data_IF_839464899316
#
_entry.id   IF_839464899316
#
_cell.length_a   1.000
_cell.length_b   1.000
_cell.length_c   1.000
_cell.angle_alpha   90.00
_cell.angle_beta   90.00
_cell.angle_gamma   90.00
#
_symmetry.space_group_name_H-M   'P 1'
#
loop_
_entity.id
_entity.type
_entity.pdbx_description
1 polymer ?
#
# COMPACT_ATOMS: atom_id res chain seq x y z
N UNK A 1 -9.30 4.67 -1.38
CA UNK A 1 -10.51 4.84 -2.26
C UNK A 1 -11.82 4.65 -1.47
N UNK A 2 -12.16 5.80 -1.14
CA UNK A 2 -13.13 5.80 0.39
C UNK A 2 -15.24 6.16 -0.55
N UNK A 3 -15.35 4.86 -1.45
CA UNK A 3 -16.41 4.69 -1.83
C UNK A 3 -16.85 5.30 -2.82
N UNK A 4 -18.11 5.15 -3.32
CA UNK A 4 -19.11 5.33 -4.35
C UNK A 4 -19.98 6.98 -4.11
N UNK A 5 -19.11 7.90 -2.97
CA UNK A 5 -19.89 9.25 -3.31
C UNK A 5 -18.27 10.09 -2.93
N UNK A 6 -17.67 9.42 -3.34
CA UNK A 6 -16.03 10.36 -2.63
C UNK A 6 -16.29 10.79 -1.21
N UNK A 7 -15.24 11.52 -0.36
CA UNK A 7 -14.96 12.35 0.52
C UNK A 7 -14.55 13.27 0.70
N UNK A 8 -14.70 14.55 1.68
CA UNK A 8 -14.53 15.58 1.73
C UNK A 8 -12.94 15.73 3.40
N UNK A 9 -13.56 14.49 3.56
CA UNK A 9 -12.48 13.90 5.07
C UNK A 9 -12.04 12.68 4.85
N UNK A 10 -11.44 11.66 4.59
CA UNK A 10 -10.81 10.22 4.35
C UNK A 10 -11.07 9.71 5.69
N UNK A 11 -10.82 10.39 7.23
CA UNK A 11 -10.88 10.10 8.39
C UNK A 11 -12.49 9.62 8.75
N UNK A 12 -13.46 9.42 7.54
CA UNK A 12 -14.70 9.23 7.96
C UNK A 12 -14.77 8.35 7.83
N UNK A 13 -14.44 7.61 6.62
CA UNK A 13 -14.39 5.87 6.14
C UNK A 13 -13.29 5.30 7.02
N UNK A 14 -12.23 5.76 7.62
CA UNK A 14 -11.28 5.25 8.55
C UNK A 14 -11.82 4.81 9.79
N UNK A 15 -13.46 5.48 10.22
CA UNK A 15 -14.10 5.19 11.25
C UNK A 15 -15.07 4.39 10.73
N UNK A 16 -14.85 3.85 9.70
CA UNK A 16 -16.70 2.69 9.56
C UNK A 16 -17.52 3.71 8.57
N UNK A 17 -17.63 4.67 7.92
CA UNK A 17 -18.49 5.94 8.10
C UNK A 17 -18.64 6.36 6.73
N UNK A 18 -19.53 6.02 5.96
CA UNK A 18 -19.53 6.67 4.50
C UNK A 18 -19.93 8.14 4.83
N UNK A 19 -19.21 9.34 3.72
CA UNK A 19 -19.75 10.44 3.63
C UNK A 19 -20.83 10.56 2.75
N UNK A 20 -22.09 11.84 3.25
CA UNK A 20 -23.03 11.67 2.19
C UNK A 20 -23.00 12.28 1.39
N UNK A 21 -23.50 12.51 0.17
CA UNK A 21 -23.24 13.43 -0.81
C UNK A 21 -23.77 15.11 -0.29
N UNK A 22 -25.07 15.31 0.33
CA UNK A 22 -24.91 16.97 0.82
C UNK A 22 -24.27 17.33 1.72
N UNK A 23 -23.62 16.14 2.34
CA UNK A 23 -21.75 16.26 3.44
C UNK A 23 -20.66 16.88 2.31
N UNK A 24 -20.56 16.39 1.42
CA UNK A 24 -19.62 16.84 0.24
C UNK A 24 -19.91 17.83 -0.27
N UNK A 25 -21.44 17.70 -0.07
CA UNK A 25 -21.31 19.36 -1.77
C UNK A 25 -21.04 20.94 -0.52
N UNK A 26 -21.27 20.48 0.57
CA UNK A 26 -21.29 21.71 1.49
C UNK A 26 -19.67 22.44 1.48
N UNK A 27 -18.88 20.98 0.89
CA UNK A 27 -17.31 21.67 1.04
C UNK A 27 -16.70 21.88 -0.23
N UNK A 28 -17.87 21.64 -1.04
CA UNK A 28 -17.64 22.23 -2.75
C UNK A 28 -16.49 23.29 -2.94
N UNK A 29 -16.47 24.51 -2.24
CA UNK A 29 -16.30 25.81 -2.48
C UNK A 29 -14.53 25.78 -2.22
N UNK A 30 -14.03 25.02 -1.24
CA UNK A 30 -12.84 24.80 -0.46
C UNK A 30 -12.19 23.17 -0.69
N UNK A 31 -12.99 22.43 -1.56
CA UNK A 31 -12.23 20.80 -1.80
C UNK A 31 -10.82 21.45 -2.15
N UNK A 32 -10.10 20.38 -1.53
CA UNK A 32 -8.23 20.43 -1.51
C UNK A 32 -7.65 21.72 -1.07
N UNK A 33 -8.82 22.55 -0.34
CA UNK A 33 -8.00 23.27 0.80
C UNK A 33 -7.75 22.80 1.91
N UNK A 34 -7.09 23.59 3.19
CA UNK A 34 -6.48 22.97 4.26
C UNK A 34 -7.44 22.75 5.03
N UNK A 35 -8.74 22.95 4.95
CA UNK A 35 -9.97 22.70 5.76
C UNK A 35 -10.59 21.42 5.63
N UNK A 36 -9.64 20.45 4.32
CA UNK A 36 -10.16 18.95 3.59
C UNK A 36 -9.36 18.05 3.47
N UNK A 37 -9.94 16.97 3.91
CA UNK A 37 -8.66 15.89 3.76
C UNK A 37 -9.13 14.74 2.88
N UNK A 38 -9.61 15.54 1.12
CA UNK A 38 -10.73 14.89 0.48
C UNK A 38 -10.04 13.01 -0.31
N UNK A 39 -10.74 12.34 -0.44
CA UNK A 39 -10.32 11.33 -1.46
C UNK A 39 -11.42 10.91 -2.10
N UNK A 40 -11.34 11.20 -3.77
CA UNK A 40 -11.77 11.00 -5.04
C UNK A 40 -12.45 9.56 -5.05
N UNK A 41 -13.73 9.48 -5.56
CA UNK A 41 -14.73 8.43 -6.11
C UNK A 41 -14.32 7.30 -6.38
N UNK A 42 -14.62 6.43 -6.33
CA UNK A 42 -13.73 5.01 -6.71
C UNK A 42 -13.98 5.03 -7.89
N UNK A 43 -14.88 5.44 -9.19
CA UNK A 43 -15.00 5.93 -10.63
C UNK A 43 -14.18 6.16 -11.25
N UNK A 44 -13.08 7.48 -10.74
CA UNK A 44 -12.30 8.03 -11.10
C UNK A 44 -10.88 7.03 -10.88
N UNK A 45 -10.68 5.97 -9.76
CA UNK A 45 -9.60 5.37 -9.43
C UNK A 45 -9.96 4.34 -10.99
N UNK A 46 -11.49 3.86 -11.38
CA UNK A 46 -11.59 2.56 -11.93
C UNK A 46 -11.15 3.44 -13.62
N UNK A 47 -11.32 4.87 -13.95
CA UNK A 47 -11.16 5.40 -15.15
C UNK A 47 -9.73 5.46 -15.01
N UNK A 48 -8.85 5.50 -13.98
CA UNK A 48 -7.44 5.40 -14.09
C UNK A 48 -6.72 4.63 -14.52
N UNK A 49 -7.27 3.19 -13.83
CA UNK A 49 -6.94 2.02 -14.32
C UNK A 49 -7.21 1.34 -15.67
N UNK A 50 -8.08 1.99 -16.51
CA UNK A 50 -8.68 1.53 -17.41
C UNK A 50 -7.60 0.88 -18.35
N UNK A 51 -7.19 -0.23 -18.93
CA UNK A 51 -8.36 -1.10 -19.08
C UNK A 51 -8.29 -2.04 -18.18
N UNK A 52 -7.47 -1.81 -17.43
CA UNK A 52 -7.84 -2.97 -16.63
C UNK A 52 -8.50 -3.21 -14.72
N UNK A 53 -9.01 -4.47 -14.98
CA UNK A 53 -9.80 -4.87 -13.41
C UNK A 53 -9.45 -4.18 -12.35
N UNK A 54 -10.25 -3.18 -11.65
CA UNK A 54 -10.15 -2.72 -10.65
C UNK A 54 -9.33 -1.83 -9.69
N UNK A 55 -8.34 -1.81 -9.09
CA UNK A 55 -7.68 -0.75 -8.70
C UNK A 55 -6.68 -1.22 -7.43
N UNK A 56 -6.35 -0.30 -6.83
CA UNK A 56 -4.96 -0.62 -5.35
C UNK A 56 -6.09 -1.37 -4.20
N UNK A 57 -5.06 -2.28 -3.51
CA UNK A 57 -5.54 -3.32 -3.17
C UNK A 57 -6.50 -4.84 -3.50
N UNK A 58 -6.37 -4.63 -4.84
CA UNK A 58 -6.40 -5.89 -5.63
C UNK A 58 -5.32 -6.61 -5.97
N UNK A 59 -5.34 -7.53 -6.67
CA UNK A 59 -4.30 -8.14 -7.37
C UNK A 59 -4.76 -8.73 -8.40
N UNK A 60 -5.69 -7.86 -9.22
CA UNK A 60 -6.06 -7.75 -10.32
C UNK A 60 -4.96 -6.74 -11.17
N UNK A 61 -4.63 -6.18 -12.52
CA UNK A 61 -3.83 -5.45 -13.16
C UNK A 61 -4.23 -4.04 -12.53
N UNK A 62 -5.63 -3.96 -12.47
CA UNK A 62 -5.23 -2.42 -11.95
C UNK A 62 -5.12 -2.47 -10.50
N UNK A 63 -4.78 -3.17 -9.71
CA UNK A 63 -3.96 -3.01 -8.32
C UNK A 63 -2.82 -3.03 -8.96
N UNK A 64 -2.17 -3.41 -9.49
CA UNK A 64 -1.00 -3.83 -9.90
C UNK A 64 0.22 -3.55 -10.90
N UNK A 65 -0.29 -2.72 -11.89
CA UNK A 65 0.26 -2.54 -13.09
C UNK A 65 0.14 -1.00 -13.51
N UNK A 66 2.07 -0.32 -12.99
CA UNK A 66 2.22 0.53 -12.56
C UNK A 66 2.96 1.20 -13.70
N UNK A 67 2.64 2.17 -14.43
CA UNK A 67 3.87 2.87 -15.45
C UNK A 67 5.69 2.86 -15.12
N UNK A 68 6.57 2.23 -15.26
CA UNK A 68 8.00 2.31 -15.28
C UNK A 68 8.54 3.05 -16.54
N UNK A 69 8.99 3.52 -16.25
CA UNK A 69 10.50 4.66 -17.02
C UNK A 69 12.06 4.55 -16.51
N UNK A 70 12.83 3.39 -16.87
CA UNK A 70 13.74 3.28 -16.78
C UNK A 70 15.30 4.52 -17.91
N UNK A 71 15.85 5.49 -17.06
CA UNK A 71 16.57 5.74 -18.11
C UNK A 71 17.90 6.17 -17.95
N UNK A 72 18.87 5.21 -18.15
CA UNK A 72 20.47 5.35 -18.16
C UNK A 72 20.63 5.34 -19.58
N UNK A 73 21.45 6.52 -20.05
CA UNK A 73 21.97 6.79 -20.96
C UNK A 73 23.05 6.03 -21.48
N UNK A 74 23.61 6.09 -20.46
CA UNK A 74 25.30 5.06 -20.99
C UNK A 74 24.94 3.38 -21.00
N UNK A 75 23.77 3.08 -21.02
CA UNK A 75 23.35 1.86 -20.69
C UNK A 75 22.37 1.41 -21.54
N UNK A 76 21.29 2.31 -21.86
CA UNK A 76 20.08 2.25 -22.87
C UNK A 76 20.16 3.12 -23.89
N UNK A 77 20.33 1.84 -25.51
CA UNK A 77 20.15 2.71 -26.65
C UNK A 77 18.90 3.33 -27.06
N UNK A 78 18.17 2.61 -26.67
CA UNK A 78 16.53 2.74 -27.22
C UNK A 78 15.73 4.35 -26.73
N UNK A 79 15.51 4.40 -27.32
CA UNK A 79 14.82 6.08 -27.59
C UNK A 79 13.12 6.32 -27.56
N UNK A 80 12.43 6.24 -26.41
CA UNK A 80 10.94 5.92 -26.10
C UNK A 80 10.33 5.51 -26.42
N UNK A 81 11.51 3.59 -26.45
CA UNK A 81 10.39 2.29 -26.86
C UNK A 81 9.66 1.73 -25.74
N UNK A 82 8.79 0.77 -26.35
CA UNK A 82 7.95 0.36 -25.03
C UNK A 82 8.80 -1.23 -24.51
N UNK A 83 8.57 -1.92 -23.65
CA UNK A 83 9.21 -3.07 -22.98
C UNK A 83 8.30 -4.09 -22.40
N UNK A 84 7.73 -5.60 -23.28
CA UNK A 84 6.65 -5.78 -22.70
C UNK A 84 6.86 -7.11 -21.92
N UNK A 85 7.93 -7.12 -21.54
CA UNK A 85 8.58 -8.28 -20.52
C UNK A 85 7.89 -8.53 -18.87
N UNK A 86 7.60 -8.88 -18.73
CA UNK A 86 6.95 -8.89 -17.47
C UNK A 86 7.79 -8.63 -16.53
N UNK A 87 7.27 -7.69 -15.58
CA UNK A 87 8.25 -7.42 -14.33
C UNK A 87 7.57 -7.23 -13.42
N UNK A 88 8.45 -7.08 -12.45
CA UNK A 88 7.46 -6.66 -10.89
C UNK A 88 8.49 -6.03 -9.80
N UNK A 89 7.83 -4.80 -9.12
CA UNK A 89 9.31 -4.12 -8.29
C UNK A 89 10.48 -4.58 -7.57
N UNK A 90 10.28 -6.00 -7.53
CA UNK A 90 11.40 -6.65 -6.83
C UNK A 90 12.50 -6.70 -7.96
N UNK A 91 12.61 -6.61 -8.93
CA UNK A 91 13.26 -6.97 -9.94
C UNK A 91 14.21 -5.29 -10.24
N UNK A 92 13.69 -4.46 -9.66
CA UNK A 92 14.87 -2.82 -9.50
C UNK A 92 16.15 -3.20 -9.15
N UNK A 93 15.82 -3.99 -7.48
CA UNK A 93 17.12 -3.74 -6.84
C UNK A 93 18.49 -4.70 -7.42
N UNK A 94 17.85 -5.91 -8.16
CA UNK A 94 19.02 -6.84 -8.57
C UNK A 94 19.50 -6.17 -9.77
N UNK A 95 18.43 -5.15 -10.61
CA UNK A 95 18.62 -4.69 -12.05
C UNK A 95 19.83 -3.35 -11.59
N UNK A 96 20.31 -2.82 -10.64
CA UNK A 96 20.54 -2.01 -10.08
C UNK A 96 21.74 -2.53 -10.01
N UNK A 97 22.15 -3.38 -8.97
CA UNK A 97 23.33 -4.32 -8.70
C UNK A 97 24.13 -4.83 -9.66
N UNK A 98 23.06 -5.65 -10.44
CA UNK A 98 23.89 -5.99 -11.73
C UNK A 98 24.70 -4.85 -12.90
N UNK A 99 24.13 -3.87 -12.72
CA UNK A 99 24.73 -2.58 -13.52
C UNK A 99 25.80 -1.68 -13.09
N UNK A 100 25.75 -1.85 -11.73
CA UNK A 100 27.14 -1.56 -10.63
C UNK A 100 28.23 -2.17 -10.59
N UNK A 101 27.46 -3.55 -10.74
CA UNK A 101 28.69 -5.41 -11.00
C UNK A 101 28.87 -5.46 -9.35
N UNK A 102 28.13 -5.13 -8.22
CA UNK A 102 27.97 -5.68 -6.75
C UNK A 102 27.04 -6.81 -6.71
N UNK A 103 27.70 -7.83 -6.48
CA UNK A 103 27.53 -8.79 -5.47
C UNK A 103 26.75 -8.88 -4.26
N UNK A 104 25.30 -8.97 -4.26
CA UNK A 104 24.50 -9.34 -2.64
C UNK A 104 26.01 -10.42 -2.11
N UNK A 105 26.42 -9.90 -0.72
CA UNK A 105 26.47 -10.61 -0.10
C UNK A 105 25.40 -11.37 1.14
N UNK A 106 26.47 -12.56 1.02
CA UNK A 106 25.41 -13.81 1.76
C UNK A 106 24.90 -13.35 3.30
N UNK A 107 26.29 -12.63 4.04
CA UNK A 107 26.32 -12.34 5.21
C UNK A 107 26.94 -11.06 5.52
N UNK A 108 25.83 -10.24 6.21
CA UNK A 108 26.30 -8.47 6.44
C UNK A 108 26.57 -8.60 8.25
N UNK A 109 28.39 -8.25 8.79
CA UNK A 109 28.30 -8.38 10.30
C UNK A 109 27.73 -9.70 10.94
N UNK A 110 27.76 -10.35 10.34
CA UNK A 110 27.51 -12.03 11.07
C UNK A 110 26.19 -12.09 10.60
N UNK A 111 25.38 -11.27 10.06
CA UNK A 111 23.93 -11.55 9.66
C UNK A 111 23.72 -12.32 8.41
N UNK A 112 22.89 -13.44 8.18
CA UNK A 112 23.04 -14.08 7.26
C UNK A 112 21.89 -13.24 6.18
N UNK A 113 21.63 -12.67 5.49
CA UNK A 113 21.10 -12.35 4.24
C UNK A 113 20.37 -12.65 3.41
N UNK A 114 18.46 -12.59 3.22
CA UNK A 114 17.97 -13.20 2.45
C UNK A 114 18.34 -13.32 1.15
N UNK A 115 18.07 -14.24 0.00
CA UNK A 115 18.31 -14.40 -1.39
C UNK A 115 17.88 -12.61 -1.95
N UNK A 116 18.16 -12.10 -3.28
CA UNK A 116 17.33 -11.68 -3.54
C UNK A 116 16.59 -12.00 -4.76
N UNK A 117 15.58 -12.06 -4.70
CA UNK A 117 14.04 -12.69 -5.02
C UNK A 117 13.64 -12.36 -6.71
N UNK A 118 14.10 -10.92 -7.33
CA UNK A 118 13.85 -10.11 -8.24
C UNK A 118 14.98 -11.00 -9.67
N UNK A 119 14.62 -10.71 -11.08
CA UNK A 119 15.49 -10.96 -11.94
C UNK A 119 15.33 -9.57 -12.17
N UNK A 120 16.83 -9.64 -12.63
CA UNK A 120 17.17 -8.82 -13.36
C UNK A 120 16.23 -7.97 -14.87
N UNK A 121 16.47 -6.91 -14.93
CA UNK A 121 16.33 -6.35 -16.34
C UNK A 121 16.97 -6.11 -17.41
N UNK A 122 18.10 -6.35 -17.21
CA UNK A 122 19.40 -5.78 -17.99
C UNK A 122 19.08 -6.22 -19.29
N UNK A 123 18.88 -7.83 -19.52
CA UNK A 123 18.92 -8.30 -20.26
C UNK A 123 18.06 -7.90 -21.97
N UNK A 124 16.64 -7.36 -21.29
CA UNK A 124 15.49 -6.38 -22.20
C UNK A 124 16.14 -5.20 -22.46
N UNK A 125 17.23 -4.38 -22.21
CA UNK A 125 16.95 -3.00 -22.13
C UNK A 125 17.43 -2.82 -23.42
N UNK A 126 17.98 -3.31 -24.20
CA UNK A 126 19.10 -3.66 -25.66
C UNK A 126 18.60 -4.65 -26.34
N UNK A 127 17.59 -5.35 -25.99
CA UNK A 127 16.59 -6.02 -27.04
C UNK A 127 14.96 -6.09 -26.62
N UNK A 128 14.43 -5.64 -27.77
CA UNK A 128 13.49 -5.76 -27.58
C UNK A 128 12.09 -7.04 -27.42
N UNK A 129 13.25 -7.76 -28.41
CA UNK A 129 13.02 -9.32 -28.63
C UNK A 129 12.91 -10.39 -27.29
N UNK A 130 13.85 -10.21 -26.58
CA UNK A 130 14.44 -10.99 -25.64
C UNK A 130 13.13 -11.65 -24.79
N UNK A 131 13.33 -13.08 -24.63
CA UNK A 131 12.18 -13.74 -23.66
C UNK A 131 12.56 -13.56 -22.54
N UNK A 132 11.19 -13.30 -21.76
CA UNK A 132 11.19 -13.41 -20.48
C UNK A 132 11.92 -14.12 -19.62
N UNK A 133 12.56 -13.43 -18.68
CA UNK A 133 13.38 -14.39 -17.84
C UNK A 133 12.57 -14.35 -16.79
N UNK A 134 11.90 -13.90 -16.11
CA UNK A 134 11.01 -13.98 -14.78
C UNK A 134 9.90 -14.99 -15.58
N UNK A 135 9.53 -16.15 -14.83
CA UNK A 135 8.97 -16.81 -14.64
C UNK A 135 7.54 -17.05 -14.01
N UNK A 136 8.05 -16.52 -12.63
CA UNK A 136 6.91 -16.37 -11.78
C UNK A 136 6.44 -15.32 -11.09
N UNK A 137 5.57 -15.10 -10.52
CA UNK A 137 5.14 -13.85 -9.33
C UNK A 137 4.04 -13.90 -8.45
N UNK A 138 4.36 -14.18 -7.54
CA UNK A 138 3.18 -14.49 -6.42
C UNK A 138 2.74 -12.89 -6.29
N UNK A 139 1.18 -12.76 -5.73
CA UNK A 139 0.85 -11.75 -4.65
C UNK A 139 0.23 -12.06 -3.68
N UNK A 140 0.14 -11.60 -2.79
CA UNK A 140 -1.13 -11.44 -2.04
C UNK A 140 -1.11 -10.17 -0.85
N UNK A 141 -2.86 -9.28 -1.17
CA UNK A 141 -2.80 -8.75 -0.12
C UNK A 141 -3.96 -8.40 0.04
N UNK A 142 -4.30 -7.93 1.82
CA UNK A 142 -5.90 -8.32 2.45
C UNK A 142 -6.50 -9.51 2.11
N UNK A 143 -6.07 -10.76 2.00
CA UNK A 143 -6.71 -11.90 1.56
C UNK A 143 -6.67 -12.11 0.00
N UNK A 144 -6.65 -11.24 -0.91
CA UNK A 144 -6.74 -11.30 -2.28
C UNK A 144 -5.34 -12.24 -2.77
N UNK A 145 -5.60 -12.96 -3.56
CA UNK A 145 -4.09 -14.10 -3.84
C UNK A 145 -4.04 -14.15 -5.62
N UNK A 146 -2.68 -13.98 -6.30
CA UNK A 146 -2.71 -13.87 -7.20
C UNK A 146 -1.53 -14.76 -7.64
N UNK A 147 -0.87 -15.13 -8.95
CA UNK A 147 0.23 -15.92 -9.51
C UNK A 147 -0.20 -15.33 -11.02
N UNK A 148 1.12 -14.47 -11.30
CA UNK A 148 1.61 -14.89 -12.83
C UNK A 148 2.64 -16.01 -12.93
N UNK A 149 2.36 -16.75 -14.36
CA UNK A 149 3.19 -17.67 -14.30
C UNK A 149 3.70 -18.02 -15.76
N UNK A 150 4.86 -17.28 -16.88
CA UNK A 150 4.82 -17.65 -17.82
C UNK A 150 3.65 -16.97 -18.90
N UNK A 151 2.84 -16.27 -18.38
CA UNK A 151 1.86 -15.75 -19.52
C UNK A 151 0.59 -15.89 -19.08
N UNK A 152 0.29 -16.91 -18.00
CA UNK A 152 -0.97 -16.82 -17.15
C UNK A 152 -1.14 -16.29 -15.99
N UNK A 153 -2.54 -15.66 -15.85
CA UNK A 153 -2.58 -15.36 -14.35
C UNK A 153 -3.51 -16.12 -13.62
N UNK A 154 -3.51 -16.21 -12.50
CA UNK A 154 -4.62 -16.74 -11.91
C UNK A 154 -4.91 -15.87 -10.40
N UNK A 155 -6.03 -15.80 -10.16
CA UNK A 155 -6.59 -14.37 -9.18
C UNK A 155 -7.93 -14.44 -8.49
N UNK A 156 -7.44 -14.20 -7.29
CA UNK A 156 -8.74 -13.94 -6.61
C UNK A 156 -9.29 -12.41 -6.13
N UNK A 157 -10.53 -12.42 -6.14
CA UNK A 157 -11.69 -11.35 -5.31
C UNK A 157 -12.27 -11.70 -4.46
N UNK A 158 -11.12 -11.58 -2.70
CA UNK A 158 -11.50 -11.88 -1.78
C UNK A 158 -12.47 -11.66 -0.93
N UNK A 159 -13.40 -12.44 -0.84
CA UNK A 159 -14.89 -12.30 0.14
C UNK A 159 -15.71 -11.13 -0.81
N UNK A 160 -15.58 -10.68 -2.11
CA UNK A 160 -15.68 -10.13 -2.43
C UNK A 160 -15.83 -8.35 -2.19
N UNK A 161 -14.62 -8.04 -1.23
CA UNK A 161 -14.41 -7.65 0.05
C UNK A 161 -13.85 -6.22 -0.98
N UNK A 162 -14.84 -4.98 -0.57
CA UNK A 162 -14.26 -3.45 -1.64
C UNK A 162 -13.38 -2.63 -0.58
N UNK A 163 -12.26 -1.80 -1.08
CA UNK A 163 -11.52 -1.38 -0.21
C UNK A 163 -11.99 -0.49 1.14
N UNK A 164 -13.24 0.31 0.84
CA UNK A 164 -14.24 0.93 1.83
C UNK A 164 -14.50 0.02 3.24
N UNK A 165 -14.76 -1.58 2.47
CA UNK A 165 -15.70 -2.01 3.75
C UNK A 165 -14.31 -2.54 4.68
N UNK A 166 -13.73 -2.05 5.80
CA UNK A 166 -12.84 -2.52 6.97
C UNK A 166 -13.40 -3.30 7.57
N UNK A 167 -14.20 -4.00 8.05
CA UNK A 167 -14.64 -4.50 9.13
C UNK A 167 -15.24 -6.37 8.54
N UNK A 168 -15.45 -6.84 7.01
CA UNK A 168 -15.24 -7.75 7.03
C UNK A 168 -14.41 -8.69 6.67
N UNK A 169 -14.49 -9.65 7.25
CA UNK A 169 -13.59 -11.21 7.02
C UNK A 169 -14.50 -12.20 6.53
N UNK A 170 -13.61 -13.16 5.82
CA UNK A 170 -14.48 -14.23 4.74
C UNK A 170 -13.71 -15.42 4.45
N UNK A 171 -14.70 -16.84 4.96
CA UNK A 171 -13.69 -18.21 4.85
C UNK A 171 -12.37 -18.20 3.20
N UNK A 172 -11.48 -18.33 3.32
CA UNK A 172 -10.81 -18.44 2.38
C UNK A 172 -11.06 -19.47 1.24
N UNK A 173 -11.63 -20.74 1.59
CA UNK A 173 -12.13 -21.50 1.06
C UNK A 173 -13.38 -21.24 0.05
N UNK A 174 -14.07 -20.06 0.31
CA UNK A 174 -14.98 -19.80 -0.73
C UNK A 174 -14.57 -18.98 -1.90
N UNK A 175 -13.31 -18.77 -1.70
CA UNK A 175 -13.28 -17.83 -3.06
C UNK A 175 -13.16 -18.49 -4.14
N UNK A 176 -13.64 -17.55 -5.09
CA UNK A 176 -13.45 -18.08 -6.05
C UNK A 176 -12.37 -17.74 -7.18
N UNK A 177 -11.37 -18.23 -7.89
CA UNK A 177 -10.65 -18.38 -8.85
C UNK A 177 -11.11 -17.99 -10.00
N UNK A 178 -10.25 -16.77 -10.35
CA UNK A 178 -10.36 -16.42 -11.62
C UNK A 178 -9.06 -17.14 -12.73
N UNK A 179 -9.28 -17.09 -13.81
CA UNK A 179 -7.63 -17.49 -14.59
C UNK A 179 -7.85 -16.67 -16.09
N UNK A 180 -6.95 -16.10 -16.22
CA UNK A 180 -6.32 -15.17 -17.83
C UNK A 180 -5.01 -15.76 -18.45
N UNK A 181 -4.78 -15.60 -19.78
CA UNK A 181 -3.98 -15.54 -20.35
C UNK A 181 -3.42 -14.12 -20.63
N UNK A 182 -3.14 -13.76 -19.88
CA UNK A 182 -2.64 -12.49 -20.13
C UNK A 182 -1.03 -11.73 -20.78
N UNK A 183 -0.95 -12.58 -21.15
CA UNK A 183 -0.16 -12.40 -22.80
C UNK A 183 -0.62 -12.59 -24.21
N UNK A 184 -1.96 -13.00 -23.86
CA UNK A 184 -3.38 -12.83 -25.13
C UNK A 184 -4.29 -11.68 -25.13
N UNK A 185 -4.41 -11.63 -23.64
CA UNK A 185 -5.58 -10.73 -22.97
C UNK A 185 -4.95 -10.03 -21.76
N UNK A 186 -4.29 -8.85 -22.84
CA UNK A 186 -3.37 -7.90 -21.15
C UNK A 186 -4.31 -7.14 -20.39
N UNK A 187 -5.48 -7.44 -20.24
CA UNK A 187 -6.70 -6.28 -19.34
C UNK A 187 -7.35 -7.64 -18.58
N UNK A 188 -7.15 -8.82 -18.22
CA UNK A 188 -7.32 -9.54 -17.75
C UNK A 188 -9.36 -9.38 -18.32
N UNK A 189 -9.80 -9.60 -19.21
CA UNK A 189 -11.06 -9.67 -19.30
C UNK A 189 -11.93 -10.25 -19.63
N UNK A 190 -11.43 -11.41 -20.41
CA UNK A 190 -11.83 -13.02 -20.18
C UNK A 190 -11.67 -13.84 -19.07
N UNK A 191 -12.51 -14.23 -18.58
CA UNK A 191 -11.81 -15.25 -17.24
C UNK A 191 -12.55 -16.78 -18.03
N UNK A 192 -10.77 -17.73 -18.23
CA UNK A 192 -10.84 -18.30 -18.68
C UNK A 192 -10.97 -20.00 -17.65
N UNK A 193 -11.22 -19.79 -16.35
CA UNK A 193 -11.43 -20.77 -15.42
C UNK A 193 -12.15 -22.02 -15.84
N UNK A 194 -13.48 -21.95 -16.33
CA UNK A 194 -13.91 -23.16 -16.88
C UNK A 194 -13.68 -23.51 -18.25
N UNK A 195 -13.15 -22.85 -18.83
CA UNK A 195 -12.73 -23.37 -20.13
C UNK A 195 -10.85 -24.29 -19.90
N UNK A 196 -10.25 -23.72 -19.07
CA UNK A 196 -8.89 -24.73 -18.44
C UNK A 196 -8.72 -24.73 -17.33
N UNK A 197 -9.66 -26.00 -16.51
CA UNK A 197 -9.90 -26.13 -15.40
C UNK A 197 -9.00 -26.57 -14.88
N UNK A 198 -7.73 -27.38 -15.35
CA UNK A 198 -6.45 -27.82 -15.45
C UNK A 198 -5.60 -27.14 -15.51
N UNK A 199 -5.43 -25.88 -15.89
CA UNK A 199 -4.76 -24.59 -15.71
C UNK A 199 -4.41 -24.28 -14.84
N UNK A 200 -6.00 -23.65 -13.73
CA UNK A 200 -6.46 -23.32 -13.11
C UNK A 200 -5.90 -23.75 -11.54
N UNK A 201 -5.98 -25.07 -12.10
CA UNK A 201 -5.54 -26.15 -10.80
C UNK A 201 -3.88 -25.71 -10.40
N UNK A 202 -3.39 -26.15 -11.59
CA UNK A 202 -1.65 -25.97 -11.84
C UNK A 202 -1.40 -24.88 -11.29
N UNK A 203 -1.68 -23.46 -11.48
CA UNK A 203 -1.55 -22.14 -10.94
C UNK A 203 -1.73 -21.94 -9.27
N UNK A 204 -3.07 -22.51 -9.20
CA UNK A 204 -3.27 -22.46 -7.60
C UNK A 204 -1.96 -23.17 -6.82
N UNK A 205 -2.05 -24.74 -7.29
CA UNK A 205 -0.69 -25.18 -6.51
C UNK A 205 0.45 -24.37 -6.79
N UNK A 206 0.84 -23.40 -8.09
CA UNK A 206 2.06 -23.04 -7.66
C UNK A 206 1.95 -21.73 -6.78
N UNK A 207 0.63 -21.41 -6.56
CA UNK A 207 0.59 -20.26 -5.77
C UNK A 207 0.74 -20.18 -4.32
N UNK A 208 0.40 -21.74 -4.08
CA UNK A 208 0.53 -22.55 -2.77
C UNK A 208 2.16 -22.91 -2.28
N UNK A 209 2.80 -23.19 -3.18
CA UNK A 209 4.38 -23.57 -3.28
C UNK A 209 4.77 -21.95 -3.12
N UNK A 210 4.71 -21.23 -3.93
CA UNK A 210 5.00 -19.84 -3.42
C UNK A 210 4.71 -19.05 -2.65
N UNK A 211 3.77 -19.53 -1.53
CA UNK A 211 3.08 -19.09 -0.29
C UNK A 211 3.90 -19.55 0.70
N UNK A 212 4.20 -21.00 0.76
CA UNK A 212 5.05 -21.49 1.55
C UNK A 212 6.52 -21.29 1.69
N UNK A 213 6.91 -21.01 0.15
CA UNK A 213 8.29 -20.30 0.51
C UNK A 213 8.58 -18.84 0.73
N UNK A 214 7.87 -17.97 0.83
CA UNK A 214 8.02 -16.80 0.95
C UNK A 214 6.89 -16.39 2.94
N UNK A 215 7.10 -17.16 3.35
CA UNK A 215 6.27 -17.14 4.25
C UNK A 215 4.71 -16.11 4.59
N UNK A 216 3.97 -15.91 3.38
CA UNK A 216 2.56 -15.67 3.31
C UNK A 216 1.41 -16.25 4.15
N UNK A 217 1.45 -17.52 4.60
CA UNK A 217 0.97 -17.75 5.67
C UNK A 217 1.21 -17.82 7.41
N UNK A 218 -0.29 -17.80 7.96
CA UNK A 218 -1.18 -17.51 7.58
C UNK A 218 -1.76 -16.62 6.93
N UNK A 219 -2.75 -17.06 6.06
CA UNK A 219 -3.66 -15.64 5.23
C UNK A 219 -4.13 -15.09 6.52
N UNK A 220 -4.37 -13.71 6.40
CA UNK A 220 -5.28 -12.55 7.19
C UNK A 220 -5.77 -11.39 6.52
N UNK A 221 -6.99 -11.44 6.43
CA UNK A 221 -8.47 -10.36 6.14
C UNK A 221 -8.93 -9.76 6.94
N UNK A 222 -8.76 -9.59 8.18
CA UNK A 222 -8.82 -8.44 9.35
C UNK A 222 -8.28 -7.67 9.65
N UNK A 223 -8.64 -6.31 8.48
CA UNK A 223 -8.37 -5.30 8.63
C UNK A 223 -7.77 -4.54 9.54
N UNK A 224 -9.25 -4.55 10.62
CA UNK A 224 -9.18 -3.97 11.92
C UNK A 224 -8.85 -4.18 13.02
N UNK A 225 -7.93 -5.36 13.03
CA UNK A 225 -7.09 -6.27 14.23
C UNK A 225 -5.85 -5.56 13.18
N UNK A 226 -5.64 -5.84 12.15
CA UNK A 226 -3.97 -5.75 11.67
C UNK A 226 -3.76 -3.92 11.64
N UNK A 227 -4.65 -2.92 11.96
CA UNK A 227 -4.27 -1.70 11.93
C UNK A 227 -4.04 -1.57 13.23
N UNK A 228 -5.25 -2.76 14.44
CA UNK A 228 -4.67 -2.26 15.65
C UNK A 228 -3.58 -2.92 16.44
N UNK A 229 -2.99 -3.86 15.73
CA UNK A 229 -1.96 -4.17 15.81
C UNK A 229 -0.50 -3.49 15.47
N UNK A 230 -0.81 -2.88 14.50
CA UNK A 230 0.05 -1.64 13.75
C UNK A 230 0.61 -0.70 15.29
N UNK A 231 -0.70 -0.18 15.95
CA UNK A 231 -0.76 0.24 16.73
C UNK A 231 0.13 0.08 17.85
N UNK A 232 0.94 -1.12 18.07
CA UNK A 232 1.88 -2.11 19.26
C UNK A 232 2.80 -0.63 19.08
N UNK A 233 3.28 -0.66 20.75
CA UNK A 233 3.82 0.65 21.10
C UNK A 233 5.67 0.22 21.21
N UNK A 234 6.48 1.08 20.88
CA UNK A 234 7.81 0.48 20.74
C UNK A 234 8.52 0.16 22.36
N UNK A 235 7.86 0.81 23.39
CA UNK A 235 8.30 1.14 24.53
C UNK A 235 7.14 -0.08 25.86
N UNK A 236 6.96 -0.98 25.52
CA UNK A 236 6.25 -2.08 25.91
C UNK A 236 5.43 -1.10 27.11
N UNK A 237 5.53 -1.51 28.61
CA UNK A 237 4.45 -1.30 29.71
C UNK A 237 5.07 0.33 30.39
N UNK A 238 5.82 1.07 29.33
CA UNK A 238 6.49 2.58 30.00
C UNK A 238 5.66 3.32 29.63
N UNK A 239 5.39 3.89 31.41
CA UNK A 239 4.25 5.14 31.59
C UNK A 239 4.72 6.46 31.57
N UNK A 240 6.01 6.45 31.43
CA UNK A 240 7.11 7.80 31.83
C UNK A 240 7.15 7.96 30.32
N UNK A 241 7.11 9.45 29.95
CA UNK A 241 7.64 10.01 28.57
C UNK A 241 8.34 10.99 28.56
N UNK A 242 9.54 11.13 28.39
CA UNK A 242 10.60 12.82 28.63
C UNK A 242 10.74 12.78 27.18
N UNK A 243 10.79 13.78 26.72
CA UNK A 243 11.07 14.78 25.30
C UNK A 243 11.55 15.92 25.35
N UNK A 244 12.77 15.97 25.12
CA UNK A 244 14.05 16.76 25.03
C UNK A 244 14.17 17.91 23.64
N UNK A 245 13.33 19.31 24.01
CA UNK A 245 14.32 20.31 23.02
C UNK A 245 15.45 19.48 22.47
N UNK A 246 16.42 19.74 21.05
CA UNK A 246 15.11 20.16 19.95
C UNK A 246 14.93 18.69 19.49
N UNK A 247 14.99 17.67 20.18
CA UNK A 247 14.16 16.32 19.04
C UNK A 247 13.05 15.89 19.64
N UNK A 248 12.09 16.83 20.32
CA UNK A 248 10.78 16.69 20.65
C UNK A 248 10.00 16.86 19.38
N UNK A 249 9.96 17.07 17.78
CA UNK A 249 9.49 17.37 16.99
C UNK A 249 9.11 16.01 16.08
N UNK A 250 8.19 15.70 15.57
CA UNK A 250 7.72 14.42 14.94
C UNK A 250 7.85 13.21 15.21
N UNK A 251 7.83 13.23 16.78
CA UNK A 251 7.42 11.44 17.42
C UNK A 251 6.48 11.00 17.22
N UNK A 252 6.82 9.97 16.61
CA UNK A 252 6.22 8.90 16.20
C UNK A 252 4.57 8.64 17.04
N UNK A 253 3.52 8.29 17.10
CA UNK A 253 2.41 7.48 17.76
C UNK A 253 2.70 6.59 18.57
N UNK A 254 3.69 5.61 17.60
CA UNK A 254 4.20 4.21 18.04
C UNK A 254 5.35 4.79 19.64
N UNK A 255 6.34 5.69 19.60
CA UNK A 255 7.05 6.33 20.64
C UNK A 255 6.33 6.65 21.65
N UNK A 256 5.33 7.37 21.14
CA UNK A 256 4.44 8.86 21.79
C UNK A 256 3.61 7.63 23.16
N UNK A 257 2.74 8.55 24.20
CA UNK A 257 2.22 8.25 25.60
C UNK A 257 0.48 7.91 24.69
N UNK A 258 0.07 6.68 25.34
CA UNK A 258 -1.10 6.38 24.95
C UNK A 258 -2.11 7.48 25.20
N UNK A 259 -2.73 8.30 23.97
CA UNK A 259 -4.13 9.15 24.50
C UNK A 259 -5.07 8.72 23.94
N UNK A 260 -5.09 7.74 22.87
CA UNK A 260 -6.52 7.53 22.36
C UNK A 260 -7.27 6.77 23.07
N UNK A 261 -8.57 7.18 22.86
CA UNK A 261 -9.88 6.45 23.89
C UNK A 261 -9.52 6.34 25.33
N UNK A 262 -8.68 7.45 25.51
CA UNK A 262 -8.74 7.46 26.93
C UNK A 262 -8.72 9.14 27.50
N UNK A 263 -9.25 9.20 28.28
CA UNK A 263 -9.59 10.79 29.00
C UNK A 263 -7.80 10.87 29.72
N UNK A 264 -7.58 12.45 29.46
CA UNK A 264 -6.32 12.80 29.79
C UNK A 264 -6.26 14.42 30.01
N UNK A 265 -5.10 14.55 30.62
CA UNK A 265 -4.92 16.13 30.91
C UNK A 265 -3.55 16.36 30.41
N UNK A 266 -3.53 17.59 29.69
CA UNK A 266 -2.39 18.48 29.72
C UNK A 266 -2.27 19.78 30.54
N UNK A 267 -0.75 19.56 31.08
CA UNK A 267 -0.63 20.16 31.78
C UNK A 267 1.21 20.81 31.69
N UNK A 268 0.80 22.48 31.32
CA UNK A 268 2.30 23.22 31.21
C UNK A 268 2.50 24.10 31.92
N UNK A 269 3.70 24.80 32.32
CA UNK A 269 4.39 25.49 32.80
C UNK A 269 5.31 26.25 32.00
N UNK A 270 4.95 27.51 31.69
CA UNK A 270 5.57 28.01 30.38
C UNK A 270 5.79 30.04 31.22
N UNK A 271 7.62 30.26 31.42
CA UNK A 271 6.95 31.22 31.85
C UNK A 271 7.16 31.99 30.83
N UNK A 272 6.13 33.00 30.68
CA UNK A 272 6.00 33.99 29.58
C UNK A 272 6.30 35.59 29.51
N UNK A 273 7.12 36.04 28.39
CA UNK A 273 7.23 37.61 28.41
C UNK A 273 6.43 38.65 27.83
N UNK A 274 5.49 37.62 27.46
CA UNK A 274 4.05 38.65 26.67
C UNK A 274 4.44 38.61 25.42
N UNK A 275 5.02 38.26 24.60
CA UNK A 275 5.17 38.05 23.16
C UNK A 275 5.35 36.97 22.37
N UNK A 276 5.13 35.44 23.37
CA UNK A 276 4.95 34.81 22.58
C UNK A 276 3.49 34.17 21.99
N UNK A 277 3.99 33.25 20.73
CA UNK A 277 2.93 32.82 20.03
C UNK A 277 3.38 31.59 19.75
N UNK A 278 2.48 30.33 19.45
CA UNK A 278 2.86 29.79 18.90
C UNK A 278 2.90 27.74 19.72
N UNK A 279 2.35 26.84 18.83
CA UNK A 279 1.85 25.70 19.67
C UNK A 279 2.83 25.02 20.62
N UNK A 280 2.82 24.53 21.83
CA UNK A 280 3.17 24.33 22.57
C UNK A 280 3.38 22.48 22.42
N UNK A 281 2.04 21.89 22.41
CA UNK A 281 1.87 20.46 22.14
C UNK A 281 0.72 20.71 20.70
N UNK A 282 1.51 19.15 20.24
CA UNK A 282 0.28 18.85 18.76
C UNK A 282 0.05 17.66 18.98
N UNK A 283 -0.60 16.81 18.40
CA UNK A 283 -0.60 15.48 18.18
C UNK A 283 -2.11 15.26 17.21
N UNK A 284 -1.63 14.54 15.91
CA UNK A 284 -2.39 14.30 14.95
C UNK A 284 -2.54 15.71 13.73
N UNK A 285 -4.13 16.16 13.14
CA UNK A 285 -3.85 17.00 12.61
C UNK A 285 -5.78 17.25 12.11
N UNK A 286 -5.86 18.28 11.78
CA UNK A 286 -7.39 18.75 11.84
C UNK A 286 -8.50 17.55 11.81
N UNK A 287 -8.25 16.65 11.19
CA UNK A 287 -9.54 15.37 11.20
C UNK A 287 -9.37 14.85 12.28
N UNK A 288 -8.44 15.06 13.30
CA UNK A 288 -8.13 14.16 14.53
C UNK A 288 -7.06 14.55 15.59
N UNK A 289 -7.26 14.72 16.21
CA UNK A 289 -5.97 14.97 17.60
C UNK A 289 -6.54 16.13 18.31
N UNK A 290 -5.62 16.56 19.12
CA UNK A 290 -5.42 18.07 20.18
C UNK A 290 -4.27 18.99 19.28
N UNK A 291 -4.41 20.11 20.08
CA UNK A 291 -3.74 21.23 20.25
C UNK A 291 -3.52 21.92 21.27
N UNK A 292 -2.41 22.46 21.78
CA UNK A 292 -2.74 23.49 22.95
C UNK A 292 -1.62 24.64 22.69
N UNK A 293 -2.14 25.98 22.30
CA UNK A 293 -1.58 27.03 21.76
C UNK A 293 -1.44 28.59 22.15
N UNK A 294 -0.23 29.76 22.19
CA UNK A 294 -0.76 30.81 22.44
C UNK A 294 -0.65 31.46 20.99
N UNK A 295 -2.09 32.04 21.24
CA UNK A 295 -2.26 33.47 20.24
C UNK A 295 -3.06 34.40 21.17
N UNK A 296 -2.39 35.39 20.89
CA UNK A 296 -3.02 36.96 20.90
C UNK A 296 -3.09 37.00 22.24
N UNK A 297 -2.12 36.58 23.19
CA UNK A 297 -1.87 36.43 24.91
C UNK A 297 -3.24 35.36 25.65
N UNK A 298 -3.42 34.62 24.96
CA UNK A 298 -4.23 33.26 25.48
C UNK A 298 -3.71 32.50 25.44
N UNK A 299 -4.04 31.08 26.27
CA UNK A 299 -3.92 30.12 26.06
C UNK A 299 -5.15 29.09 25.41
N UNK A 300 -4.47 28.24 24.07
CA UNK A 300 -6.23 27.48 23.60
C UNK A 300 -5.90 25.90 23.64
#
# INVERSE_FOLDING_TARGET
MNGLAGTFNETYVLNGLQTPFKANMKHYKNWGGPSTYPHYHAGWALAGNTPFKFFKQFVHRGGQADPLIIHWPKGIKAKGEVRNQYHHIIDIAPTILDIIKVKVPKQIEGVAQKPMEGVSMLYSFNNPSAKNEKKVQYYEMFGNRGIWANGWKAVTHHGKRMPWDLSSTHPFDKDKWELYHVAKDFSESINLAKKYPEKLKELKELWHKQALKYNVYPLYDDMIKRMAKQQNRIFGDRTVFTYYYPGAYSISEKASPPVKNRSHTITTTIDLKGKEKGVIVAIGGFTGGYTMFIKDRRLY
#
